data_IF_541199224032
#
_entry.id   IF_541199224032
#
_cell.length_a   1.000
_cell.length_b   1.000
_cell.length_c   1.000
_cell.angle_alpha   90.00
_cell.angle_beta   90.00
_cell.angle_gamma   90.00
#
_symmetry.space_group_name_H-M   'P 1'
#
loop_
_entity.id
_entity.type
_entity.pdbx_description
1 polymer ?
#
# COMPACT_ATOMS: atom_id res chain seq x y z
N UNK A 1 -38.12 -9.96 7.81
CA UNK A 1 -37.14 -10.30 9.15
C UNK A 1 -36.17 -10.85 8.56
N UNK A 2 -35.13 -11.28 8.89
CA UNK A 2 -34.11 -11.94 8.95
C UNK A 2 -34.34 -12.94 10.30
N UNK A 3 -35.55 -13.74 9.66
CA UNK A 3 -36.08 -14.58 11.38
C UNK A 3 -34.97 -15.82 11.18
N UNK A 4 -34.05 -15.83 11.69
CA UNK A 4 -33.35 -17.04 12.48
C UNK A 4 -32.00 -17.24 11.81
N UNK A 5 -31.02 -17.38 12.31
CA UNK A 5 -29.20 -17.86 12.26
C UNK A 5 -29.51 -19.13 11.96
N UNK A 6 -30.63 -20.06 11.66
CA UNK A 6 -31.05 -21.28 11.26
C UNK A 6 -30.85 -21.79 9.73
N UNK A 7 -30.27 -20.90 8.97
CA UNK A 7 -29.93 -21.46 7.76
C UNK A 7 -28.54 -21.62 8.01
N UNK A 8 -27.76 -22.43 7.68
CA UNK A 8 -26.05 -23.14 7.65
C UNK A 8 -25.66 -21.57 6.06
N UNK A 9 -24.64 -20.94 6.91
CA UNK A 9 -23.98 -20.10 6.61
C UNK A 9 -23.58 -20.16 5.19
N UNK A 10 -23.35 -21.38 4.18
CA UNK A 10 -22.73 -21.96 3.43
C UNK A 10 -23.29 -21.88 2.22
N UNK A 11 -24.88 -21.13 2.24
CA UNK A 11 -25.84 -21.07 1.05
C UNK A 11 -26.09 -19.78 0.72
N UNK A 12 -25.74 -18.82 1.11
CA UNK A 12 -26.03 -17.35 1.12
C UNK A 12 -25.04 -16.71 0.82
N UNK A 13 -25.14 -15.85 -0.31
CA UNK A 13 -24.33 -15.28 -0.81
C UNK A 13 -24.05 -13.52 0.14
N UNK A 14 -22.56 -13.18 0.29
CA UNK A 14 -22.37 -12.72 0.90
C UNK A 14 -22.93 -11.26 1.25
N UNK A 15 -23.47 -10.56 0.11
CA UNK A 15 -24.32 -9.39 -0.10
C UNK A 15 -25.73 -10.18 1.04
N UNK A 16 -26.16 -10.98 0.69
CA UNK A 16 -27.58 -11.36 1.47
C UNK A 16 -27.20 -11.06 3.29
N UNK A 17 -25.90 -11.63 3.71
CA UNK A 17 -25.46 -10.97 5.10
C UNK A 17 -25.52 -9.62 5.65
N UNK A 18 -24.68 -9.06 4.30
CA UNK A 18 -24.68 -7.70 4.81
C UNK A 18 -26.31 -7.04 5.19
N UNK A 19 -27.07 -7.60 4.70
CA UNK A 19 -28.38 -6.72 4.01
C UNK A 19 -29.04 -7.28 5.45
N UNK A 20 -29.13 -8.39 5.83
CA UNK A 20 -29.56 -9.00 7.58
C UNK A 20 -28.92 -8.37 8.44
N UNK A 21 -27.18 -8.42 8.62
CA UNK A 21 -26.97 -7.21 9.63
C UNK A 21 -27.14 -5.98 10.07
N UNK A 22 -27.15 -5.00 9.04
CA UNK A 22 -27.46 -4.02 8.66
C UNK A 22 -28.39 -3.20 9.73
N UNK A 23 -29.55 -4.47 10.43
CA UNK A 23 -30.01 -3.97 11.34
C UNK A 23 -29.47 -4.13 12.68
N UNK A 24 -28.81 -4.94 12.87
CA UNK A 24 -28.40 -5.69 14.02
C UNK A 24 -26.85 -5.25 14.82
N UNK A 25 -27.00 -4.64 16.22
CA UNK A 25 -25.97 -4.64 16.97
C UNK A 25 -24.57 -5.26 16.76
N UNK A 26 -24.33 -6.37 15.86
CA UNK A 26 -23.27 -7.21 15.40
C UNK A 26 -22.98 -6.13 14.47
N UNK A 27 -21.28 -6.11 14.65
CA UNK A 27 -20.67 -5.71 13.75
C UNK A 27 -20.62 -6.75 12.57
N UNK A 28 -20.44 -6.49 10.93
CA UNK A 28 -20.42 -7.67 10.32
C UNK A 28 -20.31 -6.92 8.70
N UNK A 29 -19.41 -7.14 7.81
CA UNK A 29 -18.85 -7.23 6.34
C UNK A 29 -18.71 -8.44 5.35
N UNK A 30 -18.62 -8.06 4.37
CA UNK A 30 -18.35 -8.94 3.56
C UNK A 30 -16.53 -9.56 3.35
N UNK A 31 -16.45 -10.57 3.48
CA UNK A 31 -14.92 -11.11 2.98
C UNK A 31 -14.32 -10.60 0.92
N UNK A 32 -14.16 -9.29 1.58
CA UNK A 32 -13.46 -8.86 0.15
C UNK A 32 -12.43 -9.44 -0.31
N UNK A 33 -12.49 -9.58 -1.87
CA UNK A 33 -10.78 -10.14 -2.42
C UNK A 33 -10.55 -8.71 -2.53
N UNK A 34 -8.97 -8.82 -3.04
CA UNK A 34 -8.05 -7.77 -3.68
C UNK A 34 -8.90 -6.49 -4.19
N UNK A 35 -9.34 -6.96 -5.52
CA UNK A 35 -10.21 -6.01 -6.46
C UNK A 35 -11.06 -5.12 -5.70
N UNK A 36 -11.96 -5.90 -5.11
CA UNK A 36 -12.90 -5.10 -4.30
C UNK A 36 -12.60 -4.13 -3.12
N UNK A 37 -11.45 -4.77 -2.15
CA UNK A 37 -10.88 -3.65 -0.92
C UNK A 37 -10.30 -2.97 -1.87
N UNK A 38 -9.40 -2.67 -2.92
CA UNK A 38 -9.09 -1.40 -3.38
C UNK A 38 -9.82 -0.77 -4.38
N UNK A 39 -11.08 -0.92 -4.75
CA UNK A 39 -12.12 -0.56 -5.67
C UNK A 39 -13.14 0.15 -4.60
N UNK A 40 -13.49 -0.22 -2.91
CA UNK A 40 -14.23 0.06 -2.38
C UNK A 40 -14.34 1.69 -2.17
N UNK A 41 -15.47 2.31 -1.95
CA UNK A 41 -15.42 3.76 -1.85
C UNK A 41 -15.29 4.41 -0.36
N UNK A 42 -14.60 3.29 0.71
CA UNK A 42 -14.40 3.64 1.53
C UNK A 42 -12.64 3.61 1.17
N UNK A 43 -11.95 3.27 0.42
CA UNK A 43 -10.49 3.15 0.22
C UNK A 43 -10.33 4.26 -0.39
N UNK A 44 -11.40 4.70 -1.86
CA UNK A 44 -11.22 5.67 -2.89
C UNK A 44 -11.34 7.08 -1.69
N UNK A 45 -12.41 7.22 -0.73
CA UNK A 45 -12.23 8.44 0.22
C UNK A 45 -11.46 8.72 0.51
N UNK A 46 -10.54 7.55 1.14
CA UNK A 46 -9.35 7.27 2.12
C UNK A 46 -8.18 7.66 1.52
N UNK A 47 -8.15 7.62 0.31
CA UNK A 47 -6.97 7.61 -0.76
C UNK A 47 -5.75 6.44 -0.36
N UNK A 48 -6.64 5.02 -0.28
CA UNK A 48 -5.69 4.18 0.06
C UNK A 48 -5.25 3.36 -1.19
N UNK A 49 -5.47 4.09 -2.27
CA UNK A 49 -4.61 3.21 -3.80
C UNK A 49 -4.26 4.37 -4.35
N UNK A 50 -2.71 4.73 -4.73
CA UNK A 50 -2.33 5.52 -4.52
C UNK A 50 -1.22 4.92 -6.03
N UNK A 51 -1.35 6.01 -7.20
CA UNK A 51 -0.61 5.39 -8.08
C UNK A 51 1.31 6.53 -8.40
N UNK A 52 2.16 6.11 -8.35
CA UNK A 52 3.85 6.30 -8.78
C UNK A 52 3.88 6.37 -9.71
N UNK A 53 4.69 6.55 -10.39
CA UNK A 53 5.16 7.38 -11.73
C UNK A 53 6.50 7.21 -11.74
N UNK A 54 6.98 5.84 -12.18
CA UNK A 54 7.99 6.07 -12.00
C UNK A 54 8.76 4.18 -13.34
N UNK A 55 9.80 5.02 -14.02
CA UNK A 55 10.16 4.42 -15.16
C UNK A 55 10.61 3.02 -15.31
N UNK A 56 11.24 2.66 -13.96
CA UNK A 56 11.78 1.52 -13.58
C UNK A 56 10.79 0.01 -13.67
N UNK A 57 9.79 1.00 -13.32
CA UNK A 57 8.21 -0.20 -13.04
C UNK A 57 7.97 -0.47 -14.46
N UNK A 58 7.44 -1.74 -14.66
CA UNK A 58 6.58 -2.07 -16.26
C UNK A 58 5.31 -1.09 -16.29
N UNK A 59 5.34 -0.25 -17.50
CA UNK A 59 5.11 0.27 -18.03
C UNK A 59 4.77 2.07 -17.27
N UNK A 60 6.10 2.04 -16.78
CA UNK A 60 6.59 3.90 -16.08
C UNK A 60 5.19 3.74 -14.99
N UNK A 61 4.68 2.96 -14.42
CA UNK A 61 3.91 3.29 -13.42
C UNK A 61 3.18 2.20 -12.78
N UNK A 62 2.91 2.49 -10.96
CA UNK A 62 2.30 1.40 -10.42
C UNK A 62 1.84 1.65 -9.49
N UNK A 63 1.08 0.80 -8.57
CA UNK A 63 -0.26 1.17 -7.70
C UNK A 63 0.86 0.31 -6.53
N UNK A 64 0.31 1.60 -5.34
CA UNK A 64 0.56 1.10 -4.21
C UNK A 64 -0.99 1.35 -2.73
N UNK A 65 -0.70 1.24 -1.60
CA UNK A 65 -1.20 1.50 -0.69
C UNK A 65 -0.93 2.67 0.07
N UNK A 66 -1.62 3.90 0.00
CA UNK A 66 -1.59 4.74 0.72
C UNK A 66 -1.49 4.53 1.57
N UNK A 67 -0.79 5.70 3.24
CA UNK A 67 -0.78 5.87 4.03
C UNK A 67 -1.82 5.47 5.17
N UNK A 68 -1.91 4.46 5.88
CA UNK A 68 -3.04 4.01 6.64
C UNK A 68 -3.98 5.12 7.99
N UNK A 69 -3.00 5.86 8.20
CA UNK A 69 -2.61 7.17 9.48
C UNK A 69 -2.50 8.32 8.48
N UNK A 70 -3.93 9.02 8.91
CA UNK A 70 -4.24 10.12 8.49
C UNK A 70 -4.11 11.68 9.04
N UNK A 71 -2.88 12.33 9.07
CA UNK A 71 -2.52 13.28 10.29
C UNK A 71 -2.90 14.27 10.04
N UNK A 72 -3.77 15.36 10.91
CA UNK A 72 -4.30 16.57 10.50
C UNK A 72 -2.98 17.87 10.45
N UNK A 73 -1.83 17.49 10.61
CA UNK A 73 -1.01 19.07 11.05
C UNK A 73 0.20 18.54 9.93
N UNK A 74 0.66 17.11 9.73
CA UNK A 74 1.64 16.97 9.20
C UNK A 74 1.25 15.43 7.78
N UNK A 75 0.44 16.16 6.67
CA UNK A 75 0.37 15.28 5.52
C UNK A 75 1.36 14.10 5.40
N UNK A 76 0.87 12.64 5.20
CA UNK A 76 1.82 11.88 4.92
C UNK A 76 1.98 11.71 3.24
N UNK A 77 2.86 11.51 2.75
CA UNK A 77 3.09 11.93 1.42
C UNK A 77 4.02 10.85 0.74
N UNK A 78 3.78 10.44 0.06
CA UNK A 78 5.27 9.40 -0.90
C UNK A 78 5.31 10.39 -1.91
N UNK A 79 7.38 10.35 -1.45
CA UNK A 79 8.09 11.91 -1.62
C UNK A 79 8.74 11.07 -2.86
N UNK A 80 9.34 10.14 -2.74
CA UNK A 80 10.48 9.04 -3.76
C UNK A 80 9.79 8.43 -4.09
N UNK A 81 10.96 7.49 -5.39
CA UNK A 81 10.01 6.36 -5.82
C UNK A 81 10.73 5.28 -4.56
N UNK A 82 10.66 3.65 -4.91
CA UNK A 82 11.65 3.05 -4.22
C UNK A 82 12.93 2.93 -4.85
N UNK A 83 14.27 3.08 -4.23
CA UNK A 83 15.43 3.36 -4.76
C UNK A 83 15.72 2.04 -5.39
N UNK A 84 16.48 2.26 -6.80
CA UNK A 84 17.02 1.62 -7.51
C UNK A 84 18.35 0.78 -6.62
N UNK A 85 19.07 -0.53 -6.88
CA UNK A 85 20.12 -1.02 -6.52
C UNK A 85 21.27 0.10 -6.54
N UNK A 86 21.51 0.65 -5.50
CA UNK A 86 23.10 1.57 -5.07
C UNK A 86 22.84 2.86 -5.52
N UNK A 87 21.60 2.99 -5.41
CA UNK A 87 21.12 4.89 -6.04
C UNK A 87 21.89 5.66 -5.33
N UNK A 88 21.49 5.34 -4.07
CA UNK A 88 21.88 6.71 -2.85
C UNK A 88 24.00 6.08 -2.69
N UNK A 89 24.30 5.12 -3.32
CA UNK A 89 25.14 4.93 -2.54
C UNK A 89 26.39 5.80 -2.62
N UNK A 90 26.66 6.75 -3.43
CA UNK A 90 27.84 7.77 -3.49
C UNK A 90 27.27 8.73 -2.44
N UNK A 91 25.63 9.07 -2.60
CA UNK A 91 25.54 10.34 -1.36
C UNK A 91 25.48 9.92 0.23
N UNK A 92 25.53 8.63 0.08
CA UNK A 92 25.44 7.88 1.55
C UNK A 92 27.05 8.19 1.94
N UNK A 93 27.94 7.50 1.13
CA UNK A 93 28.98 7.32 1.61
C UNK A 93 29.76 8.54 1.66
N UNK A 94 29.87 9.52 0.96
CA UNK A 94 29.87 10.92 0.72
C UNK A 94 29.51 11.52 2.11
N UNK A 95 28.34 11.57 2.63
CA UNK A 95 27.71 11.97 3.47
C UNK A 95 28.23 11.39 4.82
N UNK A 96 29.34 10.16 4.86
CA UNK A 96 29.99 10.07 6.06
C UNK A 96 31.49 10.32 5.64
N UNK A 97 31.64 11.13 4.82
CA UNK A 97 33.28 11.56 4.60
C UNK A 97 33.89 10.81 4.13
N UNK A 98 33.43 9.76 2.79
CA UNK A 98 34.62 9.21 1.71
C UNK A 98 34.48 10.45 0.74
N UNK A 99 35.96 10.86 0.55
CA UNK A 99 36.32 11.05 -0.72
C UNK A 99 36.19 10.64 -1.76
N UNK A 100 36.12 11.48 -3.31
CA UNK A 100 36.14 10.84 -4.35
C UNK A 100 36.86 9.58 -4.36
N UNK A 101 38.56 9.92 -4.43
CA UNK A 101 39.51 9.40 -4.76
C UNK A 101 39.13 7.31 -3.85
N UNK A 102 38.36 7.38 -2.68
CA UNK A 102 38.20 6.56 -1.97
C UNK A 102 37.13 5.93 -2.41
N UNK A 103 36.22 6.48 -2.82
CA UNK A 103 34.44 6.05 -3.68
C UNK A 103 35.30 5.38 -5.21
N UNK A 104 36.36 5.88 -5.55
CA UNK A 104 36.75 5.47 -7.08
C UNK A 104 37.76 3.79 -6.61
N UNK A 105 38.04 3.91 -5.49
CA UNK A 105 39.03 2.65 -4.73
C UNK A 105 37.96 1.61 -4.58
N UNK A 106 36.95 1.94 -4.12
CA UNK A 106 36.27 0.70 -3.38
C UNK A 106 35.41 0.43 -5.00
N UNK A 107 34.38 1.41 -5.68
CA UNK A 107 34.40 0.95 -7.09
C UNK A 107 35.38 -0.21 -7.95
N UNK A 108 36.28 -0.05 -7.86
CA UNK A 108 37.45 -0.70 -8.85
C UNK A 108 37.74 -2.34 -7.96
N UNK A 109 37.31 -1.92 -6.60
CA UNK A 109 37.61 -3.00 -6.24
C UNK A 109 36.52 -3.88 -5.98
N UNK A 110 35.12 -3.66 -6.73
CA UNK A 110 33.84 -4.19 -6.36
C UNK A 110 33.36 -4.57 -4.91
N UNK A 111 34.04 -3.59 -3.87
CA UNK A 111 33.30 -3.45 -2.56
C UNK A 111 31.70 -2.57 -2.63
N UNK A 112 31.64 -1.92 -3.63
CA UNK A 112 30.10 -1.45 -3.99
C UNK A 112 30.04 -0.97 -5.18
#
# INVERSE_FOLDING_TARGET
>A
MCSTFSMPSRHRPSLAWDRCSAGSRRGAGPINNLEKAFTHTQAQARDMVQSIDFDAAVGGRFKVTGFPVKFSNTEASIRNNPPLLGEHTDDVLRGLGFSNEELADLRREKAI
#
